data_IF_492444397731
#
_entry.id   IF_492444397731
#
_cell.length_a   1.000
_cell.length_b   1.000
_cell.length_c   1.000
_cell.angle_alpha   90.00
_cell.angle_beta   90.00
_cell.angle_gamma   90.00
#
_symmetry.space_group_name_H-M   'P 1'
#
loop_
_entity.id
_entity.type
_entity.pdbx_description
1 polymer ?
#
# COMPACT_ATOMS: atom_id res chain seq x y z
N UNK A 1 31.66 -11.08 5.68
CA UNK A 1 31.76 -10.29 6.97
C UNK A 1 30.75 -8.74 6.43
N UNK A 2 31.38 -7.88 5.58
CA UNK A 2 31.19 -6.91 5.20
C UNK A 2 29.69 -6.59 4.78
N UNK A 3 29.27 -7.15 4.21
CA UNK A 3 27.79 -7.24 3.43
C UNK A 3 26.50 -7.33 4.20
N UNK A 4 26.86 -8.11 5.41
CA UNK A 4 26.07 -8.10 6.24
C UNK A 4 25.87 -7.16 7.03
N UNK A 5 27.05 -6.53 7.73
CA UNK A 5 27.15 -5.22 8.34
C UNK A 5 26.42 -3.89 7.67
N UNK A 6 26.79 -3.91 6.24
CA UNK A 6 26.31 -2.83 5.76
C UNK A 6 24.57 -3.16 5.58
N UNK A 7 23.83 -3.98 5.26
CA UNK A 7 22.65 -4.67 5.61
C UNK A 7 21.95 -4.26 6.68
N UNK A 8 22.82 -4.36 8.27
CA UNK A 8 22.38 -4.29 8.96
C UNK A 8 22.21 -2.27 9.66
N UNK A 9 23.46 -1.96 8.82
CA UNK A 9 23.48 -0.22 8.96
C UNK A 9 22.32 0.24 8.40
N UNK A 10 22.33 -0.19 6.77
CA UNK A 10 20.76 0.30 5.98
C UNK A 10 19.48 -0.21 6.54
N UNK A 11 19.42 -1.28 7.33
CA UNK A 11 18.22 -1.59 8.09
C UNK A 11 17.96 -0.59 9.48
N UNK A 12 19.07 -0.62 9.60
CA UNK A 12 18.89 0.77 11.18
C UNK A 12 18.48 2.29 10.79
N UNK A 13 19.32 2.75 9.59
CA UNK A 13 18.85 3.80 9.14
C UNK A 13 17.87 3.92 8.36
N UNK A 14 16.80 3.05 7.82
CA UNK A 14 15.97 2.86 6.77
C UNK A 14 14.53 2.94 8.79
N UNK A 15 15.08 1.95 10.16
CA UNK A 15 14.46 2.14 11.20
C UNK A 15 14.18 3.42 11.51
N UNK A 16 15.13 4.22 12.07
CA UNK A 16 16.03 5.77 12.56
C UNK A 16 14.86 6.68 11.57
N UNK A 17 14.93 6.51 9.92
CA UNK A 17 13.82 7.84 9.24
C UNK A 17 12.87 7.29 9.39
N UNK A 18 12.08 6.26 9.46
CA UNK A 18 10.45 5.87 9.59
C UNK A 18 10.13 6.12 11.22
N UNK A 19 11.19 5.76 12.39
CA UNK A 19 10.95 6.20 13.57
C UNK A 19 10.80 7.82 14.08
N UNK A 20 11.35 8.46 13.19
CA UNK A 20 11.64 10.04 12.97
C UNK A 20 10.64 10.74 12.20
N UNK A 21 10.16 10.25 10.84
CA UNK A 21 9.35 10.76 10.38
C UNK A 21 7.59 11.06 10.64
N UNK A 22 7.43 9.97 11.86
CA UNK A 22 5.98 9.82 12.79
C UNK A 22 6.21 11.10 13.69
N UNK A 23 7.53 11.95 13.83
CA UNK A 23 7.48 12.90 15.13
C UNK A 23 7.86 14.41 14.43
N UNK A 24 8.59 14.65 13.25
CA UNK A 24 9.13 15.44 13.16
C UNK A 24 8.41 16.90 12.54
N UNK A 25 7.29 17.84 13.55
CA UNK A 25 6.88 18.62 13.43
C UNK A 25 8.01 20.08 13.06
N UNK A 26 9.00 20.23 13.32
CA UNK A 26 9.97 21.43 13.87
C UNK A 26 11.39 21.37 12.64
N UNK A 27 11.10 23.22 12.51
CA UNK A 27 12.15 23.26 11.23
C UNK A 27 13.37 22.52 11.60
N UNK A 28 14.17 22.55 12.92
CA UNK A 28 15.46 22.16 13.73
C UNK A 28 15.60 20.87 13.22
N UNK A 29 14.25 19.92 13.22
CA UNK A 29 14.44 18.27 12.67
C UNK A 29 15.26 17.97 11.76
N UNK A 30 14.39 18.85 11.02
CA UNK A 30 14.54 18.87 9.26
C UNK A 30 16.08 19.17 9.07
N UNK A 31 16.59 20.06 9.56
CA UNK A 31 18.16 20.68 9.25
C UNK A 31 19.24 19.38 9.97
N UNK A 32 18.81 18.76 11.29
CA UNK A 32 20.04 17.81 11.87
C UNK A 32 19.88 16.35 10.81
N UNK A 33 18.53 16.10 9.84
CA UNK A 33 18.16 14.99 9.41
C UNK A 33 18.85 15.54 8.45
N UNK A 34 19.22 16.47 7.97
CA UNK A 34 20.19 16.86 6.54
C UNK A 34 21.49 17.02 6.90
N UNK A 35 21.87 17.92 8.14
CA UNK A 35 23.32 17.29 8.34
C UNK A 35 23.23 15.79 8.16
N UNK A 36 23.18 15.13 9.51
CA UNK A 36 23.42 13.69 9.30
C UNK A 36 23.37 12.75 8.27
N UNK A 37 22.73 13.31 7.24
CA UNK A 37 22.86 12.66 5.74
C UNK A 37 24.01 13.36 5.41
N UNK A 38 24.23 14.32 5.28
CA UNK A 38 26.11 15.03 4.91
C UNK A 38 26.83 14.08 5.62
N UNK A 39 26.80 13.33 6.86
CA UNK A 39 28.25 13.42 7.17
C UNK A 39 28.35 11.65 6.99
N UNK A 40 27.54 11.10 6.53
CA UNK A 40 27.85 9.54 5.64
C UNK A 40 29.28 10.01 4.77
N UNK A 41 30.16 8.87 5.15
CA UNK A 41 31.35 8.69 4.38
C UNK A 41 31.15 8.91 3.30
N UNK A 42 32.06 9.25 1.84
CA UNK A 42 32.19 9.23 0.80
C UNK A 42 32.05 7.44 0.22
N UNK A 43 31.66 6.76 1.30
CA UNK A 43 31.37 5.03 0.62
C UNK A 43 30.32 4.47 -0.74
N UNK A 44 29.96 6.10 -1.22
CA UNK A 44 29.40 5.98 -2.08
C UNK A 44 30.08 5.80 -3.27
N UNK A 45 30.82 4.33 -3.47
CA UNK A 45 31.39 4.23 -5.14
C UNK A 45 30.66 3.71 -5.77
N UNK A 46 30.15 4.30 -7.10
CA UNK A 46 29.65 4.09 -8.04
C UNK A 46 28.49 3.01 -8.20
N UNK A 47 29.02 1.53 -7.89
CA UNK A 47 28.08 0.47 -8.07
C UNK A 47 27.39 0.74 -7.03
N UNK A 48 27.78 0.72 -5.51
CA UNK A 48 26.82 1.04 -4.21
C UNK A 48 25.49 1.98 -4.48
N UNK A 49 25.87 3.33 -5.23
CA UNK A 49 24.95 4.39 -5.32
C UNK A 49 24.31 3.40 -6.10
N UNK A 50 24.15 2.91 -7.06
CA UNK A 50 23.51 2.54 -8.15
C UNK A 50 22.42 1.37 -7.11
N UNK A 51 23.02 0.49 -6.71
CA UNK A 51 22.41 -0.51 -5.68
C UNK A 51 21.50 -0.01 -4.33
N UNK A 52 21.69 1.39 -4.18
CA UNK A 52 21.03 2.06 -2.96
C UNK A 52 19.86 2.99 -3.86
N UNK A 53 19.93 3.56 -4.96
CA UNK A 53 19.21 3.85 -5.88
C UNK A 53 17.80 3.01 -6.14
N UNK A 54 18.48 1.64 -6.78
CA UNK A 54 17.73 1.05 -7.29
C UNK A 54 16.55 0.21 -5.87
N UNK A 55 17.24 0.20 -4.66
CA UNK A 55 16.69 -0.22 -3.69
C UNK A 55 15.41 0.76 -3.37
N UNK A 56 15.89 1.88 -3.06
CA UNK A 56 15.00 2.88 -2.80
C UNK A 56 13.73 3.00 -3.75
N UNK A 57 14.35 2.96 -5.36
CA UNK A 57 12.81 2.43 -6.25
C UNK A 57 11.83 1.89 -5.87
N UNK A 58 12.28 0.46 -5.68
CA UNK A 58 11.76 -0.76 -5.54
C UNK A 58 10.74 -0.55 -3.86
N UNK A 59 11.51 0.24 -2.67
CA UNK A 59 10.55 0.85 -1.41
C UNK A 59 10.07 1.68 -1.75
N UNK A 60 10.01 2.66 -2.90
CA UNK A 60 8.84 3.57 -2.90
C UNK A 60 7.59 2.92 -4.20
N UNK A 61 8.09 2.37 -4.54
CA UNK A 61 7.10 1.44 -5.19
C UNK A 61 6.26 0.97 -4.29
N UNK A 62 6.48 -0.24 -3.37
CA UNK A 62 5.94 -0.26 -2.18
C UNK A 62 4.81 0.21 -1.23
N UNK A 63 5.53 1.76 -1.31
CA UNK A 63 5.01 3.36 -0.56
C UNK A 63 3.85 3.87 -1.41
N UNK A 64 3.50 3.11 -2.48
CA UNK A 64 2.30 3.51 -2.85
C UNK A 64 0.97 3.33 -2.57
N UNK A 65 0.23 4.53 -2.65
CA UNK A 65 -1.33 4.19 -1.64
C UNK A 65 -1.68 2.70 -2.48
N UNK A 66 -2.24 2.32 -1.76
CA UNK A 66 -3.16 0.82 -2.29
C UNK A 66 -2.34 -0.31 -2.97
N UNK A 67 -0.97 -0.06 -2.85
CA UNK A 67 -0.12 -0.42 -2.68
C UNK A 67 0.87 -1.12 -4.45
N UNK A 68 1.62 -2.00 -5.00
CA UNK A 68 2.57 -2.38 -5.84
C UNK A 68 1.65 -2.69 -6.97
N UNK A 69 0.14 -3.21 -7.00
CA UNK A 69 -0.29 -3.33 -7.80
C UNK A 69 -1.04 -2.03 -8.78
N UNK A 70 -0.99 -1.27 -7.70
CA UNK A 70 -1.60 -0.10 -7.95
C UNK A 70 -0.77 1.02 -8.63
N UNK A 71 0.67 1.09 -7.86
CA UNK A 71 1.95 1.64 -9.00
C UNK A 71 1.82 0.96 -10.09
N UNK A 72 1.63 -0.11 -10.55
CA UNK A 72 2.09 -0.38 -11.54
C UNK A 72 0.80 -0.96 -12.74
N UNK A 73 0.02 0.47 -12.13
CA UNK A 73 -1.11 0.89 -13.08
C UNK A 73 -1.19 1.48 -14.12
N UNK A 74 -1.31 1.33 -15.77
CA UNK A 74 -1.16 2.66 -16.71
C UNK A 74 -2.53 3.49 -16.95
N UNK A 75 -3.28 3.04 -16.05
CA UNK A 75 -4.59 4.28 -15.23
C UNK A 75 -3.95 5.51 -14.90
N UNK A 76 -4.73 6.38 -15.06
CA UNK A 76 -4.85 7.78 -14.54
C UNK A 76 -5.51 8.15 -13.56
N UNK A 77 -5.35 7.41 -12.44
CA UNK A 77 -6.49 7.49 -11.54
C UNK A 77 -5.78 8.29 -10.49
N UNK A 78 -6.72 9.07 -10.35
CA UNK A 78 -6.22 10.33 -9.05
C UNK A 78 -5.66 9.25 -8.22
N UNK A 79 -5.28 9.74 -6.77
CA UNK A 79 -4.33 8.58 -6.11
C UNK A 79 -5.62 8.59 -4.99
N UNK A 80 -6.44 7.40 -4.91
CA UNK A 80 -7.14 6.82 -4.22
C UNK A 80 -6.60 6.18 -2.69
N UNK A 81 -7.22 7.00 -1.95
CA UNK A 81 -6.10 6.37 -0.54
C UNK A 81 -6.36 5.34 0.15
N UNK A 82 -5.47 4.62 0.63
CA UNK A 82 -5.33 3.19 1.08
C UNK A 82 -3.91 2.58 1.81
N UNK A 83 -4.49 1.27 2.67
CA UNK A 83 -2.94 1.19 2.55
C UNK A 83 -2.41 0.37 1.54
N UNK A 84 -0.77 0.12 1.65
CA UNK A 84 -0.07 0.11 0.76
C UNK A 84 -0.01 -1.78 0.95
N UNK A 85 -0.57 -2.53 2.17
CA UNK A 85 -0.17 -3.76 1.66
C UNK A 85 1.21 -4.02 2.59
N UNK A 86 1.51 -5.52 2.50
CA UNK A 86 2.73 -5.92 3.10
C UNK A 86 3.70 -6.02 1.26
N UNK A 87 4.89 -6.02 0.96
CA UNK A 87 5.68 -6.74 -0.19
C UNK A 87 4.85 -7.37 -0.42
N UNK A 88 4.45 -7.65 -2.04
CA UNK A 88 4.01 -8.94 -2.76
C UNK A 88 2.94 -9.29 -2.26
N UNK A 89 2.29 -9.22 -0.79
CA UNK A 89 0.79 -10.02 -0.33
C UNK A 89 0.29 -8.92 -0.55
N UNK A 90 0.59 -7.74 0.00
CA UNK A 90 -0.67 -7.43 0.37
C UNK A 90 -1.42 -7.39 1.34
N UNK A 91 -2.94 -7.41 1.26
CA UNK A 91 -4.19 -7.31 2.88
C UNK A 91 -4.30 -8.66 2.40
N UNK A 92 -4.09 -9.86 1.93
CA UNK A 92 -4.51 -11.16 1.62
C UNK A 92 -4.78 -11.73 3.31
N UNK A 93 -4.10 -11.27 4.33
CA UNK A 93 -4.22 -11.56 5.59
C UNK A 93 -5.68 -11.04 6.53
N UNK A 94 -6.06 -10.18 5.63
CA UNK A 94 -7.61 -9.84 5.77
C UNK A 94 -8.75 -10.65 5.58
N UNK A 95 -8.33 -11.47 5.09
CA UNK A 95 -9.00 -12.66 4.25
C UNK A 95 -9.06 -13.83 5.06
N UNK A 96 -8.25 -14.31 5.56
CA UNK A 96 -8.15 -15.22 6.53
C UNK A 96 -8.63 -15.25 7.94
N UNK A 97 -9.01 -13.93 8.21
CA UNK A 97 -10.13 -13.86 9.25
C UNK A 97 -11.93 -14.33 9.17
N UNK A 98 -12.30 -14.79 9.97
CA UNK A 98 -13.76 -15.18 9.65
C UNK A 98 -14.51 -13.79 9.52
N UNK A 99 -14.00 -12.69 10.40
CA UNK A 99 -14.65 -11.07 9.65
C UNK A 99 -13.92 -9.99 9.08
N UNK A 100 -13.42 -10.90 7.26
CA UNK A 100 -12.51 -9.44 6.63
C UNK A 100 -13.27 -8.31 6.75
N UNK A 101 -14.68 -8.08 5.99
CA UNK A 101 -15.23 -6.44 5.95
C UNK A 101 -15.34 -6.13 7.27
N UNK A 102 -15.34 -6.22 8.67
CA UNK A 102 -15.00 -5.44 9.91
C UNK A 102 -13.43 -4.86 10.02
N UNK A 103 -12.58 -6.00 9.32
CA UNK A 103 -11.59 -5.34 9.33
C UNK A 103 -11.31 -4.43 8.39
N UNK A 104 -11.65 -4.53 6.91
CA UNK A 104 -11.30 -3.80 5.92
C UNK A 104 -12.42 -2.20 5.91
N UNK A 105 -13.61 -2.42 7.30
CA UNK A 105 -14.26 -0.79 7.73
C UNK A 105 -13.71 -0.32 8.68
N UNK A 106 -12.59 -1.16 9.80
CA UNK A 106 -11.61 -0.18 10.50
C UNK A 106 -10.48 0.13 9.58
N UNK A 107 -10.11 -0.19 8.81
CA UNK A 107 -8.84 -0.05 8.25
C UNK A 107 -9.32 1.49 6.80
N UNK A 108 -10.55 1.49 6.37
CA UNK A 108 -11.04 2.42 6.09
C UNK A 108 -11.76 4.11 6.78
N UNK A 109 -11.68 3.87 8.20
CA UNK A 109 -12.04 4.70 9.13
C UNK A 109 -10.14 4.99 9.00
N UNK A 110 -9.40 4.01 9.66
CA UNK A 110 -7.97 4.72 10.00
C UNK A 110 -7.41 5.38 8.64
N UNK A 111 -7.34 5.12 7.47
CA UNK A 111 -6.80 6.11 7.08
C UNK A 111 -7.68 7.04 6.29
N UNK A 112 -9.35 7.37 6.61
CA UNK A 112 -9.70 8.70 6.42
C UNK A 112 -10.78 7.88 4.89
N UNK A 113 -10.54 6.99 4.77
CA UNK A 113 -11.42 6.24 3.13
C UNK A 113 -12.50 5.85 2.79
N UNK A 114 -13.56 6.30 4.08
CA UNK A 114 -14.40 5.69 3.92
C UNK A 114 -15.67 5.59 2.45
N UNK A 115 -15.48 6.83 1.59
CA UNK A 115 -15.80 6.84 0.92
C UNK A 115 -15.18 5.95 -0.10
N UNK A 116 -14.04 5.86 -0.53
CA UNK A 116 -13.42 4.89 -1.45
C UNK A 116 -11.68 4.62 -1.04
N UNK A 117 -11.93 3.48 -0.60
CA UNK A 117 -10.54 3.63 -0.26
C UNK A 117 -9.63 1.93 -1.42
N UNK A 118 -8.25 2.07 -1.97
CA UNK A 118 -7.75 0.90 -2.44
C UNK A 118 -7.11 0.24 -1.69
N UNK A 119 -6.94 -0.94 -2.20
CA UNK A 119 -5.88 -1.83 -1.89
C UNK A 119 -5.81 -3.28 -2.69
N UNK A 120 -4.70 -3.80 -2.44
CA UNK A 120 -3.86 -5.31 -3.55
C UNK A 120 -4.07 -6.20 -2.57
N UNK A 121 -4.08 -7.65 -3.13
CA UNK A 121 -4.48 -8.54 -2.27
C UNK A 121 -3.39 -9.77 -3.86
N UNK A 122 -2.14 -9.94 -3.60
CA UNK A 122 -1.27 -10.64 -4.49
C UNK A 122 -1.36 -9.35 -5.59
N UNK A 123 -1.64 -9.58 -6.85
CA UNK A 123 -1.32 -8.84 -8.19
C UNK A 123 -2.70 -7.89 -8.51
N UNK A 124 -3.71 -8.77 -7.52
CA UNK A 124 -4.87 -8.06 -7.76
C UNK A 124 -5.40 -6.97 -6.88
N UNK A 125 -5.91 -5.60 -8.13
CA UNK A 125 -6.22 -4.40 -7.56
C UNK A 125 -7.43 -4.72 -6.82
N UNK A 126 -8.17 -3.88 -5.67
CA UNK A 126 -9.28 -4.27 -5.25
C UNK A 126 -9.72 -2.56 -4.64
N UNK A 127 -11.15 -2.30 -4.60
CA UNK A 127 -11.59 -0.66 -4.32
C UNK A 127 -12.86 -1.55 -3.13
N UNK A 128 -12.70 -0.37 -2.03
CA UNK A 128 -13.91 -0.84 -1.04
C UNK A 128 -14.51 0.55 -1.13
N UNK A 129 -15.86 0.85 -1.02
CA UNK A 129 -16.77 1.91 -0.54
C UNK A 129 -17.36 1.48 0.76
N UNK A 130 -17.76 2.18 1.67
CA UNK A 130 -18.18 1.83 2.92
C UNK A 130 -19.70 3.00 2.94
N UNK A 131 -19.24 4.19 2.46
CA UNK A 131 -20.40 5.21 2.06
C UNK A 131 -21.15 5.09 0.90
N UNK A 132 -22.62 4.94 1.20
CA UNK A 132 -23.55 4.32 0.48
C UNK A 132 -24.12 5.28 -0.62
N UNK A 133 -23.63 6.60 -0.77
CA UNK A 133 -23.51 7.51 -1.84
C UNK A 133 -22.84 7.15 -3.13
N UNK A 134 -21.56 6.33 -3.18
CA UNK A 134 -20.18 6.57 -3.35
C UNK A 134 -21.19 5.16 -3.72
N UNK A 135 -21.10 4.03 -3.06
CA UNK A 135 -21.35 2.82 -3.23
C UNK A 135 -22.02 2.64 -4.69
N UNK A 136 -23.44 3.31 -4.43
CA UNK A 136 -24.54 3.41 -5.45
C UNK A 136 -24.44 3.52 -7.00
N UNK A 137 -23.29 4.90 -7.04
CA UNK A 137 -22.76 5.26 -8.32
C UNK A 137 -21.43 4.70 -8.80
N UNK A 138 -21.04 3.52 -8.11
CA UNK A 138 -20.00 2.15 -8.37
C UNK A 138 -20.52 1.13 -9.05
N UNK A 139 -21.74 0.66 -8.44
CA UNK A 139 -22.91 0.04 -8.48
C UNK A 139 -24.06 0.43 -9.93
N UNK A 140 -24.15 1.17 -10.19
CA UNK A 140 -24.50 1.98 -11.09
C UNK A 140 -24.16 1.91 -12.51
N UNK A 141 -22.35 1.49 -12.66
CA UNK A 141 -21.75 1.53 -13.93
C UNK A 141 -22.01 0.12 -14.70
N UNK A 142 -22.04 0.26 -16.26
CA UNK A 142 -22.49 -0.61 -16.94
C UNK A 142 -21.73 -1.86 -16.79
N UNK A 143 -20.43 -1.84 -16.29
CA UNK A 143 -19.61 -2.81 -15.81
C UNK A 143 -19.89 -3.85 -14.94
N UNK A 144 -20.83 -3.62 -14.37
CA UNK A 144 -21.79 -4.39 -12.86
C UNK A 144 -22.96 -4.26 -13.23
N UNK A 145 -23.30 -4.32 -14.68
CA UNK A 145 -24.74 -4.07 -15.15
C UNK A 145 -25.14 -5.77 -15.48
N UNK A 146 -23.94 -6.32 -16.62
CA UNK A 146 -24.34 -7.54 -16.89
C UNK A 146 -23.56 -9.04 -16.23
N UNK A 147 -24.35 -9.29 -14.86
CA UNK A 147 -23.49 -10.21 -14.22
C UNK A 147 -24.31 -11.29 -14.29
N UNK A 148 -23.73 -12.34 -15.05
CA UNK A 148 -24.78 -13.49 -15.43
C UNK A 148 -25.34 -14.47 -14.12
N UNK A 149 -26.18 -14.67 -14.19
CA UNK A 149 -27.36 -15.44 -13.00
C UNK A 149 -26.25 -16.40 -12.41
N UNK A 150 -25.91 -16.25 -11.55
CA UNK A 150 -24.76 -17.25 -10.08
C UNK A 150 -25.34 -18.80 -10.10
N UNK A 151 -25.33 -19.66 -11.31
CA UNK A 151 -25.68 -21.11 -11.11
C UNK A 151 -26.26 -22.20 -9.42
N UNK A 152 -25.43 -21.05 -8.97
CA UNK A 152 -25.25 -21.75 -7.24
C UNK A 152 -26.62 -20.64 -6.99
N UNK A 153 -27.58 -19.51 -7.23
CA UNK A 153 -28.61 -19.16 -7.11
C UNK A 153 -29.93 -19.70 -7.40
N UNK A 154 -29.08 -20.24 -8.60
CA UNK A 154 -30.13 -20.87 -9.74
C UNK A 154 -30.65 -22.27 -8.72
N UNK A 155 -29.70 -22.76 -8.73
CA UNK A 155 -29.69 -24.33 -8.46
C UNK A 155 -30.41 -24.54 -6.44
N UNK A 156 -30.40 -23.14 -5.88
CA UNK A 156 -30.82 -22.82 -4.47
C UNK A 156 -32.18 -22.47 -4.97
N UNK A 157 -32.56 -21.96 -5.82
CA UNK A 157 -33.80 -21.34 -5.87
C UNK A 157 -34.76 -22.08 -6.76
N UNK A 158 -34.09 -23.37 -7.55
CA UNK A 158 -35.21 -24.47 -8.54
C UNK A 158 -35.40 -25.55 -7.60
N UNK A 159 -34.20 -26.17 -7.05
CA UNK A 159 -34.66 -27.31 -6.11
C UNK A 159 -35.21 -27.53 -5.13
N UNK A 160 -35.81 -27.56 -4.83
CA UNK A 160 -37.26 -27.35 -3.84
C UNK A 160 -38.24 -28.99 -4.22
#
# INVERSE_FOLDING_TARGET
>A
LGTLHLLSALFSLLLLILFNSSKMSSSADLTAFSLLLLLLPPILSLPFSFSLLFFLSIFGLFLHPGGLSWALSKGRFSAVPGPSGLPFLGLVHVFSSHTPHRILAKLANTFGARSLMAFSVGSTRFIISSQPETAKEILNSSEFADRPVKESAYELLFHR
#
